data_IF_256164805253
#
_entry.id   IF_256164805253
#
_cell.length_a   1.000
_cell.length_b   1.000
_cell.length_c   1.000
_cell.angle_alpha   90.00
_cell.angle_beta   90.00
_cell.angle_gamma   90.00
#
_symmetry.space_group_name_H-M   'P 1'
#
loop_
_entity.id
_entity.type
_entity.pdbx_description
1 polymer ?
#
# COMPACT_ATOMS: atom_id res chain seq x y z
N UNK A 1 -8.47 5.30 -4.00
CA UNK A 1 -7.82 4.63 -3.41
C UNK A 1 -7.50 3.32 -3.65
N UNK A 2 -6.30 2.82 -2.83
CA UNK A 2 -5.89 1.10 -3.42
C UNK A 2 -5.55 0.99 -1.54
N UNK A 3 -6.99 0.06 -0.96
CA UNK A 3 -6.66 -0.11 0.02
C UNK A 3 -6.52 -1.89 0.45
N UNK A 4 -6.02 -2.06 1.70
CA UNK A 4 -6.51 -3.78 2.10
C UNK A 4 -7.52 -3.78 2.27
N UNK A 5 -8.36 -4.70 2.27
CA UNK A 5 -9.86 -5.30 2.72
C UNK A 5 -10.03 -6.34 3.49
N UNK A 6 -11.33 -6.53 3.67
CA UNK A 6 -11.37 -7.85 4.67
C UNK A 6 -11.46 -9.16 3.30
N UNK A 7 -11.59 -8.89 2.20
CA UNK A 7 -11.71 -9.46 0.67
C UNK A 7 -10.73 -9.65 0.36
N UNK A 8 -9.65 -8.58 0.45
CA UNK A 8 -8.04 -9.09 0.15
C UNK A 8 -7.65 -10.27 -0.37
N UNK A 9 -7.51 -10.83 0.82
CA UNK A 9 -6.85 -12.16 0.54
C UNK A 9 -7.83 -13.12 -0.78
N UNK A 10 -9.00 -12.68 -0.56
CA UNK A 10 -9.74 -13.82 -2.42
C UNK A 10 -9.02 -12.71 -3.60
N UNK A 11 -9.82 -11.04 -3.41
CA UNK A 11 -9.93 -10.30 -4.35
C UNK A 11 -8.99 -9.30 -4.76
N UNK A 12 -7.90 -9.40 -4.18
CA UNK A 12 -6.52 -8.58 -4.09
C UNK A 12 -7.06 -7.25 -3.42
N UNK A 13 -6.16 -5.87 -3.73
CA UNK A 13 -6.45 -4.70 -3.16
C UNK A 13 -7.57 -4.59 -3.80
N UNK A 14 -8.38 -2.67 -3.32
CA UNK A 14 -8.94 -2.57 -3.51
C UNK A 14 -9.19 -2.15 -4.96
N UNK A 15 -8.06 -1.21 -5.45
CA UNK A 15 -8.06 -0.43 -6.65
C UNK A 15 -8.15 -1.71 -7.91
N UNK A 16 -7.65 -3.48 -7.66
CA UNK A 16 -7.68 -4.36 -8.73
C UNK A 16 -8.97 -4.39 -9.00
N UNK A 17 -10.10 -3.91 -8.17
CA UNK A 17 -11.82 -4.10 -8.35
C UNK A 17 -12.48 -2.81 -8.80
N UNK A 18 -11.58 -1.58 -9.17
CA UNK A 18 -12.48 -0.81 -9.56
C UNK A 18 -12.35 -0.58 -11.36
N UNK A 19 -13.51 -0.62 -11.65
CA UNK A 19 -14.23 -0.76 -13.45
C UNK A 19 -13.59 0.71 -13.71
N UNK A 20 -13.80 2.10 -13.58
CA UNK A 20 -13.94 3.04 -13.38
C UNK A 20 -13.83 4.18 -13.02
N UNK A 21 -13.72 5.32 -13.15
CA UNK A 21 -13.53 6.45 -12.32
C UNK A 21 -14.20 7.89 -13.31
N UNK A 22 -14.87 7.88 -12.51
CA UNK A 22 -15.00 9.97 -13.18
C UNK A 22 -14.35 10.60 -12.63
N UNK A 23 -13.98 11.81 -13.36
CA UNK A 23 -12.47 12.65 -12.80
C UNK A 23 -12.79 13.82 -13.39
N UNK A 24 -12.35 14.55 -12.40
CA UNK A 24 -12.65 16.24 -12.87
C UNK A 24 -10.78 16.87 -13.35
N UNK A 25 -10.72 16.82 -14.11
CA UNK A 25 -9.14 17.54 -14.53
C UNK A 25 -8.67 18.42 -14.14
N UNK A 26 -7.66 19.00 -13.77
CA UNK A 26 -6.76 20.13 -13.64
C UNK A 26 -7.51 21.16 -14.43
N UNK A 27 -8.06 20.88 -15.52
CA UNK A 27 -8.40 21.75 -16.47
C UNK A 27 -9.81 22.25 -16.36
N UNK A 28 -10.20 21.24 -15.43
CA UNK A 28 -12.03 21.92 -15.29
C UNK A 28 -12.65 20.52 -16.00
N UNK A 29 -12.03 19.53 -17.39
CA UNK A 29 -13.01 18.60 -17.96
C UNK A 29 -13.03 17.50 -17.20
N UNK A 30 -14.22 17.39 -16.90
CA UNK A 30 -14.84 15.64 -16.37
C UNK A 30 -14.90 14.54 -17.46
N UNK A 31 -13.94 13.59 -17.36
CA UNK A 31 -13.57 12.49 -17.95
C UNK A 31 -13.80 11.17 -17.06
N UNK A 32 -14.22 10.00 -18.16
CA UNK A 32 -14.68 8.71 -17.31
C UNK A 32 -13.25 8.26 -17.75
N UNK A 33 -12.69 7.68 -16.68
CA UNK A 33 -11.22 6.62 -17.11
C UNK A 33 -11.87 5.06 -16.72
N UNK A 34 -11.54 4.26 -17.83
CA UNK A 34 -11.69 3.07 -17.73
C UNK A 34 -10.75 2.31 -18.40
N UNK A 35 -10.77 0.52 -18.05
CA UNK A 35 -10.03 0.16 -18.94
C UNK A 35 -9.72 0.16 -20.75
N UNK A 36 -10.72 0.37 -21.29
CA UNK A 36 -11.03 1.42 -22.84
C UNK A 36 -10.93 2.24 -22.75
N UNK A 37 -10.99 3.63 -22.25
CA UNK A 37 -11.29 4.91 -22.09
C UNK A 37 -10.09 5.47 -21.27
N UNK A 38 -9.16 6.42 -21.59
CA UNK A 38 -8.45 6.70 -20.85
C UNK A 38 -7.69 5.88 -19.86
N UNK A 39 -7.35 4.54 -20.72
CA UNK A 39 -6.63 3.62 -19.83
C UNK A 39 -5.61 3.88 -19.22
N UNK A 40 -4.44 4.63 -19.36
CA UNK A 40 -3.40 5.06 -19.12
C UNK A 40 -3.73 6.14 -17.63
N UNK A 41 -4.60 6.92 -17.90
CA UNK A 41 -5.07 7.84 -16.31
C UNK A 41 -6.06 6.47 -15.23
N UNK A 42 -6.72 5.49 -15.66
CA UNK A 42 -7.48 4.34 -15.23
C UNK A 42 -6.26 3.86 -14.27
N UNK A 43 -5.15 3.23 -15.23
CA UNK A 43 -4.10 2.60 -14.53
C UNK A 43 -3.65 3.59 -13.37
N UNK A 44 -3.18 4.82 -14.03
CA UNK A 44 -2.57 5.47 -13.43
C UNK A 44 -3.11 6.05 -11.36
N UNK A 45 -4.46 5.84 -11.73
CA UNK A 45 -5.49 6.40 -10.49
C UNK A 45 -5.67 4.99 -9.58
N UNK A 46 -5.04 3.82 -10.03
CA UNK A 46 -5.23 2.56 -9.21
C UNK A 46 -3.77 2.51 -8.59
N UNK A 47 -2.38 3.07 -8.47
CA UNK A 47 -1.77 3.30 -7.69
C UNK A 47 -1.43 4.91 -7.43
N UNK A 48 -1.47 6.18 -8.22
CA UNK A 48 -1.13 7.13 -8.11
C UNK A 48 -2.04 8.31 -7.40
N UNK A 49 -2.50 7.35 -6.42
CA UNK A 49 -3.54 8.56 -5.24
C UNK A 49 -4.71 9.71 -5.42
N UNK A 50 -4.70 10.55 -5.39
CA UNK A 50 -5.42 11.57 -6.29
C UNK A 50 -4.41 13.00 -7.07
N UNK A 51 -3.67 12.30 -7.03
CA UNK A 51 -2.84 13.19 -7.92
C UNK A 51 -2.47 13.77 -9.45
N UNK A 52 -4.17 13.56 -9.77
CA UNK A 52 -4.00 13.24 -11.45
C UNK A 52 -5.17 13.98 -11.76
N UNK A 53 -6.15 14.46 -10.80
CA UNK A 53 -7.63 14.86 -10.77
C UNK A 53 -8.53 14.52 -9.66
N UNK A 54 -9.71 15.20 -9.41
CA UNK A 54 -10.44 15.16 -8.33
C UNK A 54 -11.43 13.73 -8.59
N UNK A 55 -11.39 12.36 -8.28
CA UNK A 55 -12.33 11.44 -8.05
C UNK A 55 -13.65 11.77 -7.98
N UNK A 56 -14.66 11.57 -8.43
CA UNK A 56 -15.80 12.04 -8.22
C UNK A 56 -17.09 11.18 -8.28
N UNK A 57 -16.94 9.94 -8.80
CA UNK A 57 -17.56 8.59 -8.84
C UNK A 57 -16.37 7.14 -8.91
N UNK A 58 -16.90 6.39 -8.45
CA UNK A 58 -15.95 5.10 -8.32
C UNK A 58 -17.33 4.28 -8.87
N UNK A 59 -16.89 3.14 -9.80
CA UNK A 59 -17.66 2.01 -10.61
C UNK A 59 -16.81 1.12 -9.72
N UNK A 60 -17.30 0.27 -9.10
CA UNK A 60 -16.44 -1.03 -7.96
C UNK A 60 -17.15 -2.35 -8.25
N UNK A 61 -16.48 -3.43 -8.59
CA UNK A 61 -16.97 -4.29 -8.38
C UNK A 61 -17.50 -4.77 -7.18
N UNK A 62 -18.58 -5.58 -7.11
CA UNK A 62 -19.26 -5.91 -5.69
C UNK A 62 -18.78 -7.64 -5.82
N UNK A 63 -18.84 -8.13 -4.44
CA UNK A 63 -18.91 -9.97 -4.67
C UNK A 63 -20.40 -10.40 -3.84
N UNK A 64 -20.82 -11.18 -4.07
CA UNK A 64 -21.90 -11.59 -3.11
C UNK A 64 -21.31 -12.68 -2.25
N UNK A 65 -21.52 -11.82 -1.13
CA UNK A 65 -21.70 -12.66 0.22
C UNK A 65 -22.77 -13.70 0.63
N UNK A 66 -22.24 -14.66 0.82
CA UNK A 66 -22.91 -16.02 1.33
C UNK A 66 -23.44 -15.99 2.79
N UNK A 67 -25.14 -15.66 3.18
CA UNK A 67 -25.75 -15.19 4.57
C UNK A 67 -24.97 -13.74 4.90
N UNK A 68 -25.67 -13.18 6.25
CA UNK A 68 -25.22 -12.53 6.62
C UNK A 68 -23.96 -12.76 7.47
N UNK A 69 -22.81 -11.94 7.03
CA UNK A 69 -21.34 -11.61 7.27
C UNK A 69 -20.68 -12.20 8.05
N UNK A 70 -19.76 -13.31 7.49
CA UNK A 70 -18.43 -13.62 8.24
C UNK A 70 -17.38 -13.30 7.51
N UNK A 71 -16.68 -12.50 7.38
CA UNK A 71 -15.31 -12.23 7.61
C UNK A 71 -14.71 -12.64 8.82
N UNK A 72 -14.83 -13.73 9.83
CA UNK A 72 -13.91 -14.02 11.22
C UNK A 72 -12.40 -13.12 10.82
N UNK A 73 -12.51 -12.22 11.57
CA UNK A 73 -11.24 -11.59 12.04
C UNK A 73 -11.42 -11.86 13.30
N UNK A 74 -10.28 -12.36 14.28
CA UNK A 74 -9.61 -12.49 15.36
C UNK A 74 -8.80 -11.54 15.96
N UNK A 75 -8.93 -10.98 17.20
CA UNK A 75 -8.09 -9.82 17.67
C UNK A 75 -7.98 -10.45 19.11
N UNK A 76 -6.58 -10.90 19.19
CA UNK A 76 -6.62 -10.87 20.77
C UNK A 76 -5.24 -9.63 21.27
N UNK A 77 -5.51 -9.26 22.03
CA UNK A 77 -4.59 -8.03 22.31
C UNK A 77 -3.79 -8.05 23.98
N UNK A 78 -3.06 -8.07 24.14
CA UNK A 78 -2.64 -7.94 25.60
C UNK A 78 -1.21 -6.72 25.72
N UNK A 79 -1.43 -6.68 26.70
CA UNK A 79 -0.44 -5.32 27.63
C UNK A 79 0.51 -5.80 28.36
N UNK A 80 2.25 -5.69 27.69
CA UNK A 80 3.16 -5.53 28.85
C UNK A 80 3.89 -4.31 29.45
N UNK A 81 4.74 -4.41 30.04
CA UNK A 81 5.85 -3.46 30.11
C UNK A 81 6.78 -3.95 29.08
N UNK A 82 8.09 -2.85 28.87
CA UNK A 82 9.03 -2.93 28.10
C UNK A 82 9.95 -3.67 28.43
N UNK A 83 10.43 -5.03 28.05
CA UNK A 83 11.19 -6.10 28.93
C UNK A 83 12.31 -6.08 27.92
N UNK A 84 13.52 -6.55 28.68
CA UNK A 84 14.94 -6.72 27.94
C UNK A 84 15.28 -7.52 26.58
N UNK A 85 15.63 -7.02 25.85
CA UNK A 85 16.05 -7.85 24.33
C UNK A 85 15.58 -9.55 24.64
N UNK A 86 16.29 -10.06 25.52
CA UNK A 86 16.38 -11.95 25.79
C UNK A 86 14.62 -12.38 26.07
N UNK A 87 13.95 -11.24 26.57
CA UNK A 87 12.69 -11.94 26.34
C UNK A 87 11.93 -11.72 24.92
N UNK A 88 12.15 -10.40 24.08
CA UNK A 88 11.51 -10.69 22.86
C UNK A 88 12.02 -12.02 22.11
N UNK A 89 13.22 -11.94 22.03
CA UNK A 89 13.48 -13.46 21.47
C UNK A 89 12.78 -14.63 21.60
N UNK A 90 12.04 -14.94 22.93
CA UNK A 90 11.48 -15.40 23.19
C UNK A 90 10.23 -16.13 22.86
N UNK A 91 10.12 -14.55 22.95
CA UNK A 91 8.09 -14.21 22.19
C UNK A 91 8.46 -14.62 20.55
N UNK A 92 9.64 -13.84 19.63
CA UNK A 92 9.62 -14.62 18.60
C UNK A 92 9.80 -15.94 18.18
N UNK A 93 10.43 -16.82 19.59
CA UNK A 93 10.67 -18.10 18.83
C UNK A 93 8.90 -18.89 19.33
N UNK A 94 8.15 -18.58 20.38
CA UNK A 94 6.77 -18.95 20.12
C UNK A 94 6.28 -18.84 18.92
N UNK A 95 6.53 -17.56 17.85
CA UNK A 95 6.16 -17.64 16.80
C UNK A 95 6.63 -18.68 15.63
N UNK A 96 7.81 -19.00 15.90
CA UNK A 96 8.24 -19.70 15.22
C UNK A 96 7.85 -21.22 15.17
N UNK A 97 7.70 -21.77 16.54
CA UNK A 97 7.31 -22.99 16.73
C UNK A 97 5.76 -23.00 16.91
N UNK A 98 4.93 -22.12 16.10
CA UNK A 98 3.69 -22.41 15.79
C UNK A 98 2.45 -23.06 15.59
N UNK A 99 1.69 -23.35 16.19
CA UNK A 99 1.07 -24.53 15.68
C UNK A 99 0.25 -24.49 14.67
N UNK A 100 0.22 -25.07 13.46
CA UNK A 100 -0.14 -25.59 12.59
C UNK A 100 -1.04 -24.49 11.44
N UNK A 101 -1.00 -25.01 9.88
CA UNK A 101 -1.01 -24.14 9.00
C UNK A 101 -2.44 -23.98 9.00
N UNK A 102 -3.14 -22.36 8.65
CA UNK A 102 -4.31 -22.32 8.03
C UNK A 102 -4.29 -22.49 6.46
N UNK A 103 -5.59 -22.76 5.94
CA UNK A 103 -5.59 -23.10 4.42
C UNK A 103 -6.08 -21.00 4.18
N UNK A 104 -4.76 -20.82 3.61
CA UNK A 104 -4.89 -18.92 3.24
C UNK A 104 -5.27 -18.94 1.79
N UNK A 105 -6.73 -18.75 1.64
CA UNK A 105 -6.87 -18.09 -0.03
C UNK A 105 -5.85 -17.38 -0.68
N UNK A 106 -5.45 -18.05 -1.47
CA UNK A 106 -4.80 -17.32 -2.58
C UNK A 106 -5.56 -16.07 -3.92
N UNK A 107 -5.18 -14.44 -3.13
CA UNK A 107 -5.68 -13.32 -3.84
C UNK A 107 -5.51 -13.54 -5.36
N UNK A 108 -6.31 -13.29 -5.95
CA UNK A 108 -6.69 -13.02 -7.29
C UNK A 108 -6.43 -11.99 -8.12
N UNK A 109 -4.88 -11.34 -7.68
CA UNK A 109 -4.34 -10.70 -8.24
C UNK A 109 -4.61 -9.97 -10.02
N UNK A 110 -5.42 -9.03 -10.56
CA UNK A 110 -5.98 -8.93 -11.88
C UNK A 110 -4.57 -8.45 -13.09
N UNK A 111 -3.56 -8.14 -12.21
CA UNK A 111 -2.39 -7.33 -12.42
C UNK A 111 -2.96 -5.63 -13.43
N UNK A 112 -4.04 -5.54 -12.63
CA UNK A 112 -4.41 -3.96 -13.48
C UNK A 112 -4.12 -2.93 -12.42
N UNK A 113 -3.05 -3.03 -11.89
CA UNK A 113 -2.44 -1.56 -10.81
C UNK A 113 -1.22 -1.83 -10.83
N UNK A 114 -0.53 -0.16 -10.69
CA UNK A 114 0.47 -0.02 -10.69
C UNK A 114 2.09 -0.58 -9.90
N UNK A 115 1.40 -1.58 -9.07
CA UNK A 115 2.20 -1.91 -7.94
C UNK A 115 3.26 -2.80 -8.04
N UNK A 116 3.28 -3.20 -9.55
CA UNK A 116 4.03 -4.42 -9.85
C UNK A 116 4.27 -5.89 -9.37
N UNK A 117 3.08 -6.00 -9.13
CA UNK A 117 3.47 -7.31 -7.96
C UNK A 117 2.84 -8.55 -9.08
N UNK A 118 3.73 -9.37 -9.04
CA UNK A 118 3.17 -10.37 -10.02
C UNK A 118 1.99 -11.43 -9.81
N UNK A 119 1.24 -11.26 -10.42
CA UNK A 119 -0.07 -12.65 -9.60
C UNK A 119 0.34 -14.40 -9.61
N UNK A 120 -0.16 -14.67 -8.39
CA UNK A 120 0.13 -15.89 -8.54
C UNK A 120 1.63 -16.29 -7.67
N UNK A 121 2.46 -14.95 -7.69
CA UNK A 121 3.79 -15.51 -6.70
C UNK A 121 3.07 -14.91 -5.66
N UNK A 122 3.13 -16.14 -4.63
CA UNK A 122 3.29 -16.31 -3.05
C UNK A 122 2.51 -15.36 -1.70
N UNK A 123 2.77 -15.64 -0.49
CA UNK A 123 1.95 -15.12 0.84
C UNK A 123 2.85 -13.80 0.93
N UNK A 124 3.01 -12.39 0.43
CA UNK A 124 3.07 -11.05 0.98
C UNK A 124 3.25 -10.94 2.20
N UNK A 125 3.79 -10.53 3.08
CA UNK A 125 3.77 -9.98 4.42
C UNK A 125 4.00 -8.36 4.51
N UNK A 126 2.50 -8.06 4.94
CA UNK A 126 2.99 -6.32 5.42
C UNK A 126 3.38 -5.84 6.56
N UNK A 127 4.53 -5.58 6.90
CA UNK A 127 5.02 -5.03 8.31
C UNK A 127 4.69 -3.77 8.63
N UNK A 128 3.73 -3.70 9.83
CA UNK A 128 3.75 -1.70 9.57
C UNK A 128 3.94 -1.99 11.16
N UNK A 129 5.36 -0.96 11.61
CA UNK A 129 5.86 -0.59 12.71
C UNK A 129 5.54 0.76 13.29
N UNK A 130 4.90 0.75 14.07
CA UNK A 130 4.18 1.64 14.69
C UNK A 130 5.28 2.61 16.27
N UNK A 131 5.49 3.67 16.22
CA UNK A 131 6.10 3.72 17.99
C UNK A 131 4.83 4.81 18.27
N UNK A 132 4.04 4.94 19.78
CA UNK A 132 3.73 5.57 20.33
C UNK A 132 4.18 6.33 22.12
N UNK A 133 4.65 7.30 21.86
CA UNK A 133 5.65 8.04 22.73
C UNK A 133 4.84 9.14 23.64
N UNK A 134 5.57 9.72 24.61
CA UNK A 134 4.08 10.95 25.55
C UNK A 134 5.09 12.07 25.15
N UNK A 135 6.34 12.82 24.46
CA UNK A 135 7.01 13.54 25.01
C UNK A 135 7.78 14.16 23.78
N UNK A 136 7.41 15.30 22.98
CA UNK A 136 8.07 16.06 21.86
C UNK A 136 9.31 15.92 21.73
N UNK A 137 9.59 15.64 22.94
CA UNK A 137 11.40 16.50 22.78
C UNK A 137 12.05 15.00 22.31
N UNK A 138 11.47 14.00 22.61
CA UNK A 138 11.82 12.51 21.97
C UNK A 138 11.71 12.07 20.39
N UNK A 139 10.69 13.12 19.44
CA UNK A 139 10.83 12.94 18.43
C UNK A 139 11.27 12.53 17.20
N UNK A 140 13.00 12.98 17.92
CA UNK A 140 14.60 13.07 16.98
C UNK A 140 14.84 11.11 17.44
N UNK A 141 14.97 11.01 18.52
CA UNK A 141 15.41 9.66 18.99
C UNK A 141 14.48 8.57 18.64
N UNK A 142 13.05 8.73 18.66
CA UNK A 142 11.78 8.22 18.44
C UNK A 142 12.04 7.39 16.71
N UNK A 143 12.01 8.35 15.87
CA UNK A 143 12.88 8.12 14.36
C UNK A 143 13.66 7.71 14.29
N UNK A 144 15.15 8.23 14.79
CA UNK A 144 16.07 7.44 14.66
C UNK A 144 16.02 5.76 14.81
N UNK A 145 15.52 5.64 15.77
CA UNK A 145 15.38 4.46 16.06
C UNK A 145 14.76 3.61 15.25
N UNK A 146 13.48 4.02 14.73
CA UNK A 146 12.45 3.25 13.93
C UNK A 146 13.25 3.04 12.81
N UNK A 147 13.76 3.80 11.88
CA UNK A 147 14.53 3.75 10.87
C UNK A 147 15.56 3.01 11.38
N UNK A 148 16.52 2.59 12.24
CA UNK A 148 17.72 1.81 12.38
C UNK A 148 16.55 0.26 12.78
N UNK A 149 15.85 0.00 13.21
CA UNK A 149 14.88 -1.00 13.07
C UNK A 149 14.20 -1.49 11.99
N UNK A 150 13.64 -0.96 11.34
CA UNK A 150 13.34 -1.04 10.21
C UNK A 150 14.56 -1.26 8.61
N UNK A 151 15.69 -0.48 8.64
CA UNK A 151 16.62 -0.84 8.16
C UNK A 151 17.48 -1.79 8.49
N UNK A 152 17.62 -2.32 9.90
CA UNK A 152 18.39 -4.12 10.22
C UNK A 152 17.01 -4.79 9.84
N UNK A 153 15.74 -5.08 10.24
CA UNK A 153 14.92 -5.75 9.35
C UNK A 153 14.82 -5.94 7.98
N UNK A 154 15.14 -4.67 7.02
CA UNK A 154 15.01 -5.24 5.31
C UNK A 154 16.68 -5.78 5.44
N UNK A 155 17.77 -5.30 6.02
CA UNK A 155 18.76 -5.68 5.53
C UNK A 155 18.97 -7.79 5.71
N UNK A 156 18.14 -7.90 7.08
CA UNK A 156 18.08 -9.70 7.40
C UNK A 156 17.40 -9.90 6.23
N UNK A 157 16.39 -9.82 5.98
CA UNK A 157 15.07 -9.90 4.70
C UNK A 157 16.13 -9.86 3.22
N UNK A 158 17.37 -8.97 3.10
CA UNK A 158 17.31 -8.48 2.03
C UNK A 158 18.61 -9.89 1.81
N UNK A 159 19.36 -10.00 2.62
CA UNK A 159 20.41 -11.15 2.88
C UNK A 159 19.79 -12.75 2.83
N UNK A 160 18.39 -12.89 2.91
CA UNK A 160 18.04 -14.12 3.02
C UNK A 160 17.37 -14.20 1.88
N UNK A 161 17.27 -13.68 1.15
CA UNK A 161 16.53 -13.29 -0.23
C UNK A 161 15.75 -13.64 -0.51
N UNK A 162 14.32 -13.19 0.63
CA UNK A 162 12.90 -12.72 1.02
C UNK A 162 12.57 -11.29 1.14
N UNK A 163 13.59 -10.16 0.71
CA UNK A 163 13.23 -8.71 1.00
C UNK A 163 12.79 -8.75 -0.84
N UNK A 164 11.32 -8.11 -0.41
CA UNK A 164 10.36 -7.66 -1.90
C UNK A 164 10.42 -6.20 -1.32
N UNK A 165 11.58 -5.04 -2.37
CA UNK A 165 11.51 -3.78 -1.82
C UNK A 165 10.08 -2.90 -2.59
N UNK A 166 9.29 -2.97 -2.10
CA UNK A 166 8.23 -2.53 -2.54
C UNK A 166 7.34 -2.08 -1.28
N UNK A 167 6.99 -0.53 -1.09
CA UNK A 167 6.78 0.29 0.01
C UNK A 167 4.96 0.67 -0.15
N UNK A 168 4.19 -0.12 0.54
CA UNK A 168 2.95 0.17 0.31
C UNK A 168 2.33 1.32 0.82
N UNK A 169 1.79 2.44 -0.32
CA UNK A 169 1.61 4.05 0.25
C UNK A 169 0.91 4.81 1.23
N UNK A 170 -0.11 3.70 1.72
CA UNK A 170 -1.23 3.90 2.32
C UNK A 170 -0.72 3.59 4.27
N UNK A 171 0.54 3.07 4.32
CA UNK A 171 1.12 2.78 5.26
C UNK A 171 2.40 3.18 5.51
N UNK A 172 2.94 4.22 4.30
CA UNK A 172 4.70 4.62 4.87
C UNK A 172 4.39 5.92 5.14
N UNK A 173 5.96 5.72 5.75
CA UNK A 173 6.42 7.14 6.28
C UNK A 173 6.90 7.66 5.08
N UNK A 174 6.97 9.05 5.39
CA UNK A 174 7.44 10.56 4.70
C UNK A 174 8.76 9.99 4.48
N UNK A 175 9.68 9.58 4.60
CA UNK A 175 10.96 9.19 4.41
C UNK A 175 11.32 8.35 3.49
N UNK A 176 9.72 7.36 3.30
CA UNK A 176 9.98 5.91 2.09
C UNK A 176 9.93 6.58 0.67
N UNK A 177 10.76 6.31 -0.22
CA UNK A 177 10.65 6.51 -1.15
C UNK A 177 9.36 5.24 -2.20
N UNK A 178 8.22 6.43 -1.66
CA UNK A 178 7.21 4.92 -2.35
C UNK A 178 7.06 5.25 -3.74
N UNK A 179 7.21 5.88 -4.34
CA UNK A 179 7.20 5.37 -5.98
C UNK A 179 8.57 4.80 -6.42
N UNK A 180 9.39 4.98 -5.96
CA UNK A 180 10.76 4.60 -6.34
C UNK A 180 10.82 3.10 -6.53
N UNK A 181 10.02 2.69 -4.82
CA UNK A 181 9.88 1.43 -4.72
C UNK A 181 9.01 0.63 -6.07
N UNK A 182 8.44 1.47 -6.88
CA UNK A 182 7.40 0.76 -7.54
C UNK A 182 8.46 -0.11 -9.02
N UNK A 183 9.18 0.22 -9.28
CA UNK A 183 10.13 0.14 -10.37
C UNK A 183 10.09 0.87 -11.16
N UNK A 184 10.91 1.44 -12.26
CA UNK A 184 11.38 2.44 -13.24
C UNK A 184 9.89 2.38 -14.06
N UNK A 185 9.53 1.34 -14.84
CA UNK A 185 8.54 1.20 -15.90
C UNK A 185 7.08 1.83 -15.31
N UNK A 186 6.74 1.45 -14.23
CA UNK A 186 5.74 1.40 -13.60
C UNK A 186 5.33 2.91 -12.59
N UNK A 187 6.60 3.99 -12.96
CA UNK A 187 6.99 5.20 -12.17
C UNK A 187 6.84 6.23 -13.43
N UNK A 188 7.53 5.66 -14.79
CA UNK A 188 7.16 6.13 -15.83
C UNK A 188 5.91 6.29 -16.38
N UNK A 189 4.97 5.44 -16.12
CA UNK A 189 3.69 5.42 -16.76
C UNK A 189 2.85 6.44 -16.02
N UNK A 190 3.06 6.33 -14.62
CA UNK A 190 2.34 7.26 -13.64
C UNK A 190 3.17 8.75 -14.09
N UNK A 191 3.84 9.17 -14.23
CA UNK A 191 4.71 10.11 -14.79
C UNK A 191 3.86 10.88 -16.01
N UNK A 192 3.68 9.47 -17.22
CA UNK A 192 3.09 9.86 -18.32
C UNK A 192 1.74 10.73 -18.15
N UNK A 193 1.25 9.67 -17.67
CA UNK A 193 -0.65 10.31 -16.86
C UNK A 193 -0.26 11.32 -16.37
N UNK A 194 0.52 11.98 -15.47
CA UNK A 194 0.86 13.48 -14.73
C UNK A 194 0.81 14.48 -15.77
N UNK A 195 1.90 13.89 -16.72
CA UNK A 195 2.11 15.16 -18.12
C UNK A 195 1.18 15.51 -18.39
N UNK A 196 0.68 14.60 -19.24
CA UNK A 196 -0.80 14.54 -20.32
C UNK A 196 -1.95 14.81 -19.94
N UNK A 197 -2.57 14.34 -18.05
CA UNK A 197 -3.58 15.15 -17.43
C UNK A 197 -3.88 16.23 -16.55
N UNK A 198 -2.19 16.54 -16.29
CA UNK A 198 -2.44 17.65 -15.32
C UNK A 198 -1.04 18.88 -16.11
N UNK A 199 -0.73 18.83 -17.22
CA UNK A 199 0.47 19.55 -17.65
C UNK A 199 1.07 20.61 -16.80
N UNK A 200 0.21 21.70 -15.67
CA UNK A 200 0.91 22.61 -15.09
C UNK A 200 1.38 22.44 -13.97
N UNK A 201 0.94 20.49 -13.57
CA UNK A 201 1.42 19.91 -12.23
C UNK A 201 0.52 20.92 -11.13
N UNK A 202 -0.58 21.27 -11.30
CA UNK A 202 -1.50 21.64 -10.32
C UNK A 202 -1.30 20.54 -9.31
N UNK A 203 -1.73 19.28 -9.18
CA UNK A 203 -1.63 18.42 -8.18
C UNK A 203 -0.88 18.19 -7.67
N UNK A 204 0.54 18.30 -8.24
CA UNK A 204 1.72 18.21 -8.63
C UNK A 204 2.38 19.29 -7.16
N UNK A 205 1.80 20.41 -7.14
CA UNK A 205 2.17 21.54 -6.80
C UNK A 205 1.49 22.39 -5.39
N UNK A 206 -0.04 22.25 -6.03
CA UNK A 206 -0.97 22.91 -4.96
C UNK A 206 -1.78 21.96 -3.83
N UNK A 207 -1.93 20.39 -4.25
CA UNK A 207 -2.18 19.81 -3.14
C UNK A 207 -0.99 19.43 -2.27
N UNK A 208 -1.32 19.78 -0.59
CA UNK A 208 0.06 20.04 0.20
C UNK A 208 -0.66 18.02 0.35
N UNK A 209 0.90 17.86 1.03
CA UNK A 209 1.40 16.14 1.52
C UNK A 209 1.19 15.44 0.48
N UNK A 210 1.27 14.01 0.64
CA UNK A 210 1.61 12.51 0.15
C UNK A 210 3.11 12.96 -0.78
N UNK A 211 3.01 11.52 -1.12
CA UNK A 211 3.96 10.94 -1.91
C UNK A 211 3.91 12.08 -3.75
N UNK A 212 4.57 12.83 -3.76
CA UNK A 212 4.51 13.22 -5.26
C UNK A 212 5.16 12.51 -6.61
N UNK A 213 4.74 12.43 -7.84
CA UNK A 213 5.73 11.68 -8.72
C UNK A 213 6.36 11.96 -9.43
N UNK A 214 7.05 12.94 -9.34
CA UNK A 214 8.59 13.91 -9.76
C UNK A 214 9.34 14.06 -8.56
N UNK A 215 9.26 13.45 -7.53
CA UNK A 215 10.34 13.87 -6.43
C UNK A 215 11.02 12.52 -6.12
#
# INVERSE_FOLDING_TARGET
MCGTTFLSRRQAFSCDNIYGFEVVLASGEVVYASETSHSDLWLALKGGSNYLGIVTRFDVATFPTTSCGTTFAFQLTYFSENPDAGVYMQLFKIWENGTGAFDNPRPVARGNNLFGLTPGKTDYVIVDTTAAYGNESDDTLVETEMYNIVDKQKAVLKSSGYLIDFVYFNYADISQGVYSSWGADNVAQLQAASRKYDPNGVFQHMVPGGYKVFK
#
